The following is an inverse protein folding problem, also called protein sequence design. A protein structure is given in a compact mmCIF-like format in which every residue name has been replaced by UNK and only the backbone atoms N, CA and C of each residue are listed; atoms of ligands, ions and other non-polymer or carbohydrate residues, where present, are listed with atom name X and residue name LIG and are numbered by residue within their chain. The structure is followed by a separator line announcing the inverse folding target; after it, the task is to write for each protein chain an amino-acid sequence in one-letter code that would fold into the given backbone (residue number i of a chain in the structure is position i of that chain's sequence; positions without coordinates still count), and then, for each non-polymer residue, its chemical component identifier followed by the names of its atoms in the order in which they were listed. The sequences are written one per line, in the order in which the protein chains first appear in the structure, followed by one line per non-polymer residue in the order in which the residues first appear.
data_IF_838124380051
#
_entry.id   IF_838124380051
#
_cell.length_a   1.000
_cell.length_b   1.000
_cell.length_c   1.000
_cell.angle_alpha   90.00
_cell.angle_beta   90.00
_cell.angle_gamma   90.00
#
_symmetry.space_group_name_H-M   'P 1'
#
loop_
_entity.id
_entity.type
_entity.pdbx_description
1 polymer ?
#
# COMPACT_ATOMS: atom_id res chain seq x y z
N UNK A 1 24.43 8.21 -14.11
CA UNK A 1 25.73 7.56 -13.75
C UNK A 1 26.20 8.82 -13.21
N UNK A 2 27.27 8.86 -12.29
CA UNK A 2 27.77 9.07 -11.30
C UNK A 2 28.63 10.00 -11.52
N UNK A 3 29.86 9.70 -12.61
CA UNK A 3 30.98 9.54 -12.74
C UNK A 3 30.57 11.46 -13.68
N UNK A 4 28.89 11.58 -14.57
CA UNK A 4 28.56 12.73 -15.06
C UNK A 4 28.68 14.20 -14.48
N UNK A 5 28.04 13.98 -13.20
CA UNK A 5 27.21 14.51 -12.02
C UNK A 5 29.23 15.34 -11.58
N UNK A 6 29.59 14.56 -11.55
CA UNK A 6 31.18 15.10 -10.56
C UNK A 6 32.29 15.40 -11.30
N UNK A 7 31.87 15.47 -12.44
CA UNK A 7 32.75 16.99 -13.56
C UNK A 7 31.81 17.94 -14.25
N UNK A 8 30.33 17.86 -13.24
CA UNK A 8 30.23 19.41 -13.67
C UNK A 8 30.42 20.43 -12.33
N UNK A 9 31.14 19.70 -10.93
CA UNK A 9 31.33 20.88 -9.94
C UNK A 9 32.05 20.92 -9.34
N UNK A 10 32.91 21.91 -8.80
CA UNK A 10 34.50 21.85 -7.81
C UNK A 10 34.28 20.57 -6.58
N UNK A 11 35.55 20.57 -6.56
CA UNK A 11 35.52 19.40 -5.35
C UNK A 11 34.80 19.96 -3.98
N UNK A 12 34.85 21.42 -3.81
CA UNK A 12 34.06 22.17 -2.75
C UNK A 12 32.42 22.01 -2.78
N UNK A 13 32.07 22.14 -4.28
CA UNK A 13 30.45 21.92 -4.35
C UNK A 13 30.06 20.90 -4.37
N UNK A 14 30.67 19.56 -5.25
CA UNK A 14 30.41 18.26 -4.86
C UNK A 14 30.27 17.75 -3.37
N UNK A 15 31.33 17.82 -2.30
CA UNK A 15 31.02 17.89 -1.37
C UNK A 15 30.48 18.71 -0.53
N UNK A 16 29.66 19.68 -0.80
CA UNK A 16 28.81 20.18 0.07
C UNK A 16 27.12 19.88 -0.67
N UNK A 17 27.04 19.23 -1.75
CA UNK A 17 25.91 18.62 -2.19
C UNK A 17 25.78 16.29 -1.68
N UNK A 18 27.20 16.31 -1.30
CA UNK A 18 26.91 14.96 -0.63
C UNK A 18 26.83 15.51 0.68
N UNK A 19 26.79 16.36 1.41
CA UNK A 19 26.55 16.64 2.89
C UNK A 19 25.19 17.43 2.85
N UNK A 20 24.75 17.80 1.91
CA UNK A 20 23.11 18.23 2.11
C UNK A 20 22.60 17.00 1.48
N UNK A 21 22.92 16.30 0.71
CA UNK A 21 22.02 14.99 0.20
C UNK A 21 21.87 13.90 1.48
N UNK A 22 22.53 13.93 2.30
CA UNK A 22 22.64 13.10 3.75
C UNK A 22 21.96 13.66 4.89
N UNK A 23 21.48 14.83 4.83
CA UNK A 23 21.05 15.52 5.80
C UNK A 23 19.72 15.28 5.53
N UNK A 24 19.39 15.55 3.47
CA UNK A 24 17.98 15.01 2.98
C UNK A 24 17.66 13.86 3.56
N UNK A 25 18.38 12.75 3.46
CA UNK A 25 18.16 11.57 4.01
C UNK A 25 18.02 11.46 5.41
N UNK A 26 18.29 12.29 5.76
CA UNK A 26 18.07 12.12 7.46
C UNK A 26 17.07 12.77 7.91
N UNK A 27 16.72 13.89 7.43
CA UNK A 27 15.40 14.58 7.42
C UNK A 27 14.12 13.58 6.84
N UNK A 28 14.10 12.58 5.78
CA UNK A 28 13.22 11.68 4.93
C UNK A 28 12.78 10.72 5.89
N UNK A 29 14.23 9.90 6.41
CA UNK A 29 13.97 9.37 7.93
C UNK A 29 13.61 10.02 9.14
N UNK A 30 13.40 10.63 9.22
CA UNK A 30 12.95 11.96 10.85
C UNK A 30 11.33 11.94 10.15
N UNK A 31 11.28 12.07 8.99
CA UNK A 31 9.72 12.52 8.34
C UNK A 31 8.92 10.77 8.59
N UNK A 32 9.85 9.99 8.14
CA UNK A 32 9.40 8.98 8.33
C UNK A 32 8.69 8.20 9.53
N UNK A 33 9.78 8.25 10.81
CA UNK A 33 9.35 8.02 11.62
C UNK A 33 8.46 9.13 12.32
N UNK A 34 8.34 10.46 12.37
CA UNK A 34 7.26 11.13 12.99
C UNK A 34 6.08 10.69 12.05
N UNK A 35 6.02 10.51 10.72
CA UNK A 35 4.46 10.22 10.08
C UNK A 35 4.42 8.58 10.93
N UNK A 36 5.34 7.61 11.12
CA UNK A 36 4.49 6.80 12.24
C UNK A 36 4.07 6.80 13.19
N UNK A 37 4.65 7.88 13.91
CA UNK A 37 4.14 7.86 15.57
C UNK A 37 3.16 8.99 15.27
N UNK A 38 2.38 9.23 14.03
CA UNK A 38 1.94 10.59 13.81
C UNK A 38 0.20 9.18 13.22
N UNK A 39 0.47 8.61 12.59
CA UNK A 39 -0.21 7.42 12.46
C UNK A 39 -0.98 6.66 13.49
N UNK A 40 0.36 6.21 13.83
CA UNK A 40 -0.13 5.70 15.10
C UNK A 40 -0.68 6.63 16.35
N UNK A 41 -1.00 7.43 16.23
CA UNK A 41 -1.35 8.91 17.34
C UNK A 41 -2.73 9.40 16.61
N UNK A 42 -3.06 9.43 15.13
CA UNK A 42 -3.58 10.35 14.20
C UNK A 42 -4.86 9.52 13.23
N UNK A 43 -5.11 8.44 13.14
CA UNK A 43 -6.56 7.38 12.79
C UNK A 43 -5.85 6.35 12.23
N UNK A 44 -4.62 5.64 12.10
CA UNK A 44 -4.31 4.84 11.38
C UNK A 44 -5.54 3.79 12.04
N UNK A 45 -6.45 3.00 10.95
CA UNK A 45 -7.61 2.36 11.71
C UNK A 45 -6.90 1.36 12.77
N UNK A 46 -7.48 1.70 13.86
CA UNK A 46 -7.01 0.60 15.16
C UNK A 46 -7.24 -0.81 14.77
N UNK A 47 -6.28 -1.78 14.88
CA UNK A 47 -6.32 -3.65 14.97
C UNK A 47 -8.30 -3.54 15.48
N UNK A 48 -9.53 -4.57 14.88
CA UNK A 48 -10.98 -4.76 14.89
C UNK A 48 -11.29 -3.63 14.34
N UNK A 49 -10.42 -2.54 14.10
CA UNK A 49 -11.81 -1.16 13.06
C UNK A 49 -12.37 -2.28 11.77
N UNK A 50 -13.60 -1.77 11.61
CA UNK A 50 -14.15 -2.41 10.39
C UNK A 50 -13.89 -1.72 9.05
N UNK A 51 -13.13 -2.32 7.74
CA UNK A 51 -13.02 -1.21 6.48
C UNK A 51 -14.94 -0.67 6.78
N UNK A 52 -14.41 0.75 6.15
CA UNK A 52 -15.99 1.10 5.69
C UNK A 52 -16.64 0.17 4.37
N UNK A 53 -18.09 0.52 4.69
CA UNK A 53 -19.26 -0.02 3.81
C UNK A 53 -19.12 0.61 2.59
N UNK A 54 -18.85 0.04 1.28
CA UNK A 54 -18.31 0.24 -0.68
C UNK A 54 -19.37 -0.50 -1.31
N UNK A 55 -19.50 0.35 -2.35
CA UNK A 55 -19.77 0.06 -3.93
C UNK A 55 -18.74 0.49 -4.54
N UNK A 56 -18.41 -0.64 -5.45
CA UNK A 56 -17.13 -0.07 -6.28
C UNK A 56 -17.01 -0.86 -7.46
N UNK A 57 -15.72 -0.44 -7.84
CA UNK A 57 -15.41 -1.64 -9.71
C UNK A 57 -13.89 -2.05 -9.41
N UNK A 58 -13.39 -2.90 -9.62
CA UNK A 58 -12.09 -3.27 -10.26
C UNK A 58 -11.59 -2.25 -11.67
N UNK A 59 -10.50 -2.68 -11.88
CA UNK A 59 -10.28 -1.38 -12.82
C UNK A 59 -10.57 -2.12 -14.21
N UNK A 60 -11.15 -3.42 -14.36
CA UNK A 60 -11.77 -3.71 -15.68
C UNK A 60 -13.19 -3.65 -15.94
N UNK A 61 -14.11 -2.87 -14.59
CA UNK A 61 -15.58 -2.46 -14.42
C UNK A 61 -16.02 -3.32 -13.63
N UNK A 62 -15.66 -4.51 -13.05
CA UNK A 62 -16.69 -5.49 -12.45
C UNK A 62 -16.55 -5.12 -11.39
N UNK A 63 -18.15 -5.22 -10.93
CA UNK A 63 -18.81 -4.47 -9.64
C UNK A 63 -18.00 -5.53 -8.60
N UNK A 64 -17.69 -4.53 -7.51
CA UNK A 64 -17.02 -5.15 -6.14
C UNK A 64 -17.66 -4.16 -5.01
N UNK A 65 -18.10 -4.97 -3.80
CA UNK A 65 -18.26 -4.57 -2.26
C UNK A 65 -17.75 -5.00 -1.53
N UNK A 66 -18.63 -5.42 -0.58
CA UNK A 66 -17.75 -5.67 1.10
C UNK A 66 -17.61 -7.12 1.29
N UNK A 67 -18.59 -7.83 0.10
CA UNK A 67 -18.72 -9.21 0.07
C UNK A 67 -17.53 -9.81 -0.11
N UNK A 68 -15.91 -9.16 -1.09
CA UNK A 68 -14.89 -9.51 -0.57
C UNK A 68 -14.25 -9.86 0.05
N UNK A 69 -14.43 -9.25 1.41
CA UNK A 69 -13.75 -9.59 2.54
C UNK A 69 -14.39 -10.99 2.87
N UNK A 70 -15.72 -11.40 2.92
CA UNK A 70 -16.44 -12.73 3.46
C UNK A 70 -16.14 -13.87 2.27
N UNK A 71 -15.70 -13.07 1.22
CA UNK A 71 -15.18 -14.50 -0.19
C UNK A 71 -13.61 -14.88 0.41
N UNK A 72 -12.79 -14.20 1.40
CA UNK A 72 -11.90 -14.70 1.90
C UNK A 72 -11.25 -15.00 2.99
N UNK A 73 -10.54 -15.74 3.62
CA UNK A 73 -10.15 -16.17 4.88
C UNK A 73 -9.21 -14.88 5.43
N UNK A 74 -8.86 -13.95 4.31
CA UNK A 74 -7.92 -12.90 5.06
C UNK A 74 -8.01 -12.04 3.25
N UNK A 75 -7.79 -10.65 3.79
CA UNK A 75 -7.69 -9.61 2.43
C UNK A 75 -6.27 -8.71 2.68
N UNK A 76 -4.90 -8.65 2.49
CA UNK A 76 -4.00 -7.59 1.69
C UNK A 76 -4.65 -6.75 1.35
N UNK A 77 -4.80 -5.24 1.63
CA UNK A 77 -5.08 -3.98 1.13
C UNK A 77 -4.13 -3.54 0.68
N UNK A 78 -3.68 -3.09 -0.38
CA UNK A 78 -2.41 -2.10 -0.22
C UNK A 78 -2.64 -0.79 -1.08
N UNK A 79 -2.32 0.48 -0.34
CA UNK A 79 -2.50 1.80 -0.82
C UNK A 79 -1.64 2.48 -1.43
N UNK A 80 -1.86 2.88 -2.44
CA UNK A 80 -0.86 3.86 -3.46
C UNK A 80 -1.46 4.58 -4.17
N UNK A 81 -0.34 5.47 -5.47
CA UNK A 81 -0.32 6.16 -6.11
C UNK A 81 0.41 5.50 -7.53
N UNK A 82 -0.16 6.77 -8.64
CA UNK A 82 0.51 6.21 -9.89
C UNK A 82 2.28 6.97 -9.51
N UNK A 83 2.22 8.31 -8.99
CA UNK A 83 3.41 9.12 -9.03
C UNK A 83 4.18 8.48 -7.66
N UNK A 84 4.19 7.47 -6.78
CA UNK A 84 4.58 6.83 -5.61
C UNK A 84 5.82 5.76 -5.99
N UNK A 85 6.95 6.39 -6.43
CA UNK A 85 8.08 5.48 -6.78
C UNK A 85 8.04 3.92 -6.28
N UNK A 86 8.22 4.31 -4.44
CA UNK A 86 8.15 2.69 -4.07
C UNK A 86 7.23 1.88 -3.89
N UNK A 87 6.41 2.80 -3.86
CA UNK A 87 4.86 1.89 -4.07
C UNK A 87 5.06 0.81 -5.29
N UNK A 88 5.05 1.74 -6.53
CA UNK A 88 5.64 0.84 -7.92
C UNK A 88 6.67 -0.03 -7.90
N UNK A 89 7.69 0.37 -7.26
CA UNK A 89 9.02 -1.19 -7.17
C UNK A 89 8.53 -1.96 -6.25
N UNK A 90 7.31 -2.18 -5.64
CA UNK A 90 6.90 -3.34 -4.83
C UNK A 90 5.58 -3.65 -5.65
N UNK A 91 4.94 -3.80 -6.89
CA UNK A 91 3.95 -4.30 -7.37
C UNK A 91 3.71 -5.68 -7.46
N UNK A 92 5.22 -5.74 -8.52
CA UNK A 92 5.82 -7.55 -8.26
C UNK A 92 5.79 -8.41 -7.75
N UNK A 93 6.56 -7.59 -6.17
CA UNK A 93 6.00 -8.25 -4.69
C UNK A 93 5.05 -9.00 -4.27
N UNK A 94 4.30 -7.53 -4.22
CA UNK A 94 2.55 -7.52 -3.78
C UNK A 94 1.77 -8.74 -5.09
N UNK A 95 2.13 -8.87 -6.14
CA UNK A 95 1.55 -10.23 -7.25
C UNK A 95 2.53 -11.20 -6.83
N UNK A 96 3.44 -11.36 -6.17
CA UNK A 96 3.97 -12.78 -6.04
C UNK A 96 3.64 -13.24 -4.46
N UNK A 97 3.03 -12.00 -3.84
CA UNK A 97 2.48 -12.39 -2.21
C UNK A 97 0.96 -12.92 -2.62
N UNK A 98 0.19 -12.28 -3.52
CA UNK A 98 -1.23 -12.45 -3.98
C UNK A 98 -1.08 -14.18 -4.55
N UNK A 99 -0.50 -14.65 -5.03
CA UNK A 99 -0.19 -15.95 -5.38
C UNK A 99 0.08 -16.93 -4.52
N UNK A 100 0.95 -16.55 -3.44
CA UNK A 100 1.29 -17.31 -2.32
C UNK A 100 0.27 -17.63 -1.38
N UNK A 101 -0.56 -16.16 -1.47
CA UNK A 101 -1.53 -15.82 -0.09
C UNK A 101 -3.13 -16.55 -0.85
N UNK A 102 -3.28 -16.57 -1.77
CA UNK A 102 -4.57 -17.66 -2.88
C UNK A 102 -4.26 -19.24 -2.25
N UNK A 103 -3.17 -19.77 -2.08
CA UNK A 103 -3.17 -21.16 -1.62
C UNK A 103 -3.66 -21.09 -0.24
N UNK A 104 -3.95 -20.12 0.49
CA UNK A 104 -4.32 -19.73 2.10
C UNK A 104 -5.81 -19.21 2.15
N UNK A 105 -6.42 -18.91 1.11
CA UNK A 105 -7.64 -18.50 1.05
C UNK A 105 -7.74 -17.14 1.05
N UNK A 106 -6.38 -16.48 0.78
CA UNK A 106 -6.78 -15.10 0.69
C UNK A 106 -6.65 -14.47 -0.55
N UNK A 107 -6.75 -13.09 -0.49
CA UNK A 107 -6.38 -12.17 -1.67
C UNK A 107 -5.26 -10.52 -0.89
N UNK A 108 -4.54 -10.45 -2.38
CA UNK A 108 -4.03 -8.68 -2.24
C UNK A 108 -4.89 -8.45 -3.32
N UNK A 109 -5.31 -7.33 -2.64
CA UNK A 109 -6.26 -6.18 -3.64
C UNK A 109 -5.15 -4.64 -3.36
N UNK A 110 -4.88 -4.15 -4.53
CA UNK A 110 -4.84 -2.58 -4.41
C UNK A 110 -5.45 -1.71 -4.38
N UNK A 111 -5.86 -0.44 -3.74
CA UNK A 111 -6.37 0.78 -3.45
C UNK A 111 -5.40 1.84 -3.87
N UNK A 112 -5.79 2.47 -5.35
CA UNK A 112 -4.69 3.48 -5.81
C UNK A 112 -6.29 4.97 -5.89
N UNK A 113 -5.54 5.66 -5.08
CA UNK A 113 -6.17 6.87 -5.04
C UNK A 113 -6.27 7.77 -5.80
N UNK A 114 -5.72 7.66 -6.86
CA UNK A 114 -5.82 8.68 -7.85
C UNK A 114 -7.07 7.68 -8.58
N UNK A 115 -7.41 6.69 -8.79
CA UNK A 115 -8.34 6.00 -9.21
C UNK A 115 -9.60 6.09 -8.47
N UNK A 116 -9.58 6.71 -7.48
CA UNK A 116 -11.15 7.06 -6.95
C UNK A 116 -12.35 7.56 -8.04
N UNK A 117 -13.52 7.48 -7.60
CA UNK A 117 -14.83 8.06 -8.41
C UNK A 117 -14.83 7.52 -9.96
N UNK A 118 -13.94 6.84 -10.27
CA UNK A 118 -13.83 6.09 -11.97
C UNK A 118 -12.88 6.77 -12.61
N UNK A 119 -11.90 7.99 -12.24
CA UNK A 119 -10.85 8.38 -13.06
C UNK A 119 -10.31 8.23 -13.96
N UNK A 120 -10.78 7.82 -15.18
CA UNK A 120 -10.10 7.12 -16.26
C UNK A 120 -8.64 7.68 -16.41
N UNK A 121 -8.22 8.62 -16.45
CA UNK A 121 -7.09 8.94 -16.75
C UNK A 121 -6.17 8.02 -15.39
N UNK A 122 -6.37 8.10 -14.28
CA UNK A 122 -5.58 7.28 -13.04
C UNK A 122 -6.01 6.29 -13.05
N UNK A 123 -6.76 5.39 -13.76
CA UNK A 123 -6.73 4.10 -13.91
C UNK A 123 -6.05 3.51 -15.03
N UNK A 124 -6.05 4.13 -16.44
CA UNK A 124 -4.94 4.34 -17.30
C UNK A 124 -3.74 3.96 -17.33
N UNK A 125 -3.31 4.74 -16.37
CA UNK A 125 -1.73 5.22 -15.72
C UNK A 125 -2.06 4.08 -14.93
N UNK A 126 -2.42 3.72 -13.99
CA UNK A 126 -2.38 2.14 -12.78
C UNK A 126 -2.11 1.04 -13.44
N UNK A 127 -3.11 0.97 -14.62
CA UNK A 127 -3.03 0.20 -15.80
C UNK A 127 -1.35 -0.10 -16.26
N UNK A 128 -1.08 0.67 -17.32
CA UNK A 128 0.07 0.52 -18.16
C UNK A 128 1.11 0.47 -16.58
N UNK A 129 1.32 0.77 -15.54
CA UNK A 129 2.69 0.55 -14.19
C UNK A 129 2.16 -0.66 -13.88
N UNK A 130 0.71 -1.55 -13.75
CA UNK A 130 0.58 -2.36 -13.65
C UNK A 130 1.20 -3.64 -14.53
N UNK A 131 0.90 -3.22 -15.82
CA UNK A 131 1.38 -4.03 -16.42
C UNK A 131 3.00 -3.82 -16.93
N UNK A 132 3.59 -2.97 -16.69
CA UNK A 132 5.22 -2.99 -17.09
C UNK A 132 5.70 -3.60 -15.67
N UNK A 133 5.17 -3.74 -14.51
CA UNK A 133 5.79 -4.51 -13.70
C UNK A 133 5.15 -6.15 -13.44
N UNK A 134 4.37 -6.65 -14.57
CA UNK A 134 3.79 -7.78 -14.57
C UNK A 134 2.96 -8.12 -13.51
N UNK A 135 2.55 -7.16 -12.77
CA UNK A 135 1.62 -7.22 -11.83
C UNK A 135 -0.29 -7.28 -12.24
N UNK A 136 -0.62 -8.18 -11.53
CA UNK A 136 -2.29 -8.93 -12.59
C UNK A 136 -3.16 -8.97 -10.79
N UNK A 137 -2.76 -8.62 -9.66
CA UNK A 137 -3.55 -8.34 -8.55
C UNK A 137 -4.51 -7.68 -9.09
N UNK A 138 -6.08 -7.68 -8.16
CA UNK A 138 -6.91 -7.03 -8.24
C UNK A 138 -6.73 -5.58 -7.43
N UNK A 139 -7.15 -5.04 -8.27
CA UNK A 139 -7.00 -3.18 -7.78
C UNK A 139 -8.35 -2.93 -7.97
N UNK A 140 -8.76 -2.24 -6.82
CA UNK A 140 -10.82 -1.62 -7.06
C UNK A 140 -10.55 0.26 -6.49
N UNK A 141 -11.66 0.55 -7.10
CA UNK A 141 -11.68 2.12 -7.04
C UNK A 141 -13.35 1.85 -6.74
N UNK A 142 -13.59 3.04 -5.55
CA UNK A 142 -15.44 3.44 -5.14
C UNK A 142 -14.74 5.16 -5.08
N UNK A 143 -16.48 5.73 -4.85
CA UNK A 143 -16.42 6.97 -4.69
C UNK A 143 -15.47 7.39 -3.87
N UNK A 144 -15.09 8.99 -3.78
CA UNK A 144 -14.20 9.56 -3.06
C UNK A 144 -14.68 9.93 -1.73
N UNK A 145 -16.07 10.61 -1.84
CA UNK A 145 -16.89 10.96 -0.99
C UNK A 145 -17.89 10.00 0.45
N UNK A 146 -17.60 8.67 -0.19
CA UNK A 146 -18.16 7.73 0.24
C UNK A 146 -17.23 7.39 1.95
N UNK A 147 -17.75 6.57 2.91
CA UNK A 147 -16.86 6.45 3.95
C UNK A 147 -15.03 5.92 3.65
N UNK A 148 -15.22 4.97 2.68
CA UNK A 148 -14.13 4.00 1.80
C UNK A 148 -13.12 5.00 1.39
N UNK A 149 -14.07 6.04 0.60
CA UNK A 149 -13.66 7.00 -0.19
C UNK A 149 -12.58 8.00 0.75
N UNK A 150 -13.46 8.24 2.04
CA UNK A 150 -12.13 8.93 2.89
C UNK A 150 -11.30 8.51 3.62
N UNK A 151 -11.61 6.92 3.88
CA UNK A 151 -10.64 6.32 4.45
C UNK A 151 -9.49 6.14 3.69
N UNK A 152 -9.69 5.83 2.73
CA UNK A 152 -8.43 6.00 1.76
C UNK A 152 -7.53 7.30 1.74
N UNK A 153 -8.02 8.50 1.67
CA UNK A 153 -7.91 9.57 1.49
C UNK A 153 -6.93 10.45 2.50
N UNK A 154 -7.42 9.61 3.76
CA UNK A 154 -7.09 9.57 5.34
C UNK A 154 -5.44 8.71 5.29
N UNK A 155 -5.39 7.99 4.22
CA UNK A 155 -3.70 7.49 4.31
C UNK A 155 -2.67 8.60 4.46
N UNK A 156 -1.77 8.61 5.11
CA UNK A 156 -0.45 9.97 5.25
C UNK A 156 0.43 9.37 4.51
N UNK A 157 0.65 8.54 4.31
CA UNK A 157 2.18 7.41 4.19
C UNK A 157 1.94 6.77 2.77
N UNK A 158 2.75 6.39 1.82
CA UNK A 158 2.59 5.20 0.74
C UNK A 158 3.63 4.61 0.47
N UNK A 159 3.92 3.48 0.19
CA UNK A 159 3.14 2.57 0.38
C UNK A 159 2.32 2.33 1.59
N UNK A 160 1.10 1.91 2.07
CA UNK A 160 0.58 1.46 3.61
C UNK A 160 -0.09 0.13 3.29
N UNK A 161 0.23 -0.86 3.89
CA UNK A 161 -0.71 -1.87 3.42
C UNK A 161 -1.49 -2.48 5.42
N UNK A 162 -3.03 -2.89 4.46
CA UNK A 162 -3.69 -3.37 6.15
C UNK A 162 -4.05 -5.28 5.52
N UNK A 163 -4.23 -6.22 6.84
CA UNK A 163 -4.72 -7.21 6.50
C UNK A 163 -5.90 -6.61 7.04
N UNK A 164 -6.67 -7.71 6.69
CA UNK A 164 -8.36 -7.64 6.78
C UNK A 164 -8.77 -9.02 7.63
N UNK A 165 -9.23 -9.28 8.45
CA UNK A 165 -10.16 -10.61 8.44
C UNK A 165 -11.21 -10.51 7.62
N UNK A 166 -11.93 -12.03 7.09
CA UNK A 166 -13.13 -12.48 7.28
C UNK A 166 -14.61 -11.39 6.99
N UNK A 167 -14.18 -10.80 8.33
CA UNK A 167 -15.19 -9.71 8.63
C UNK A 167 -15.40 -8.33 8.04
N UNK A 168 -14.02 -8.30 7.58
CA UNK A 168 -13.41 -6.91 7.17
C UNK A 168 -12.53 -5.80 8.33
N UNK A 169 -12.43 -6.81 9.26
CA UNK A 169 -11.97 -5.94 10.55
C UNK A 169 -10.22 -6.00 10.02
N UNK A 170 -9.62 -4.92 10.76
CA UNK A 170 -8.69 -4.77 10.79
C UNK A 170 -7.82 -5.73 11.53
N UNK A 171 -6.74 -6.47 11.16
CA UNK A 171 -5.69 -6.94 11.90
C UNK A 171 -4.39 -7.16 12.12
N UNK A 172 -4.11 -6.66 13.09
CA UNK A 172 -2.36 -6.30 13.85
C UNK A 172 -2.38 -4.58 13.41
N UNK A 173 -1.54 -3.86 13.13
CA UNK A 173 -1.21 -2.67 12.68
C UNK A 173 -0.78 -2.37 11.35
N UNK A 174 -1.09 -1.67 10.35
CA UNK A 174 -1.07 -1.72 9.36
C UNK A 174 0.48 -1.48 9.21
N UNK A 175 1.35 -1.35 8.17
CA UNK A 175 2.60 -1.46 7.32
C UNK A 175 2.72 -0.15 6.56
N UNK A 176 3.71 0.50 7.16
CA UNK A 176 3.96 1.77 6.51
C UNK A 176 5.22 1.41 5.58
N UNK A 177 5.19 1.64 4.32
CA UNK A 177 6.49 1.53 3.73
C UNK A 177 6.52 0.27 2.85
N UNK A 178 6.91 0.09 1.71
CA UNK A 178 7.30 -1.42 1.09
C UNK A 178 7.34 -2.30 1.63
N UNK A 179 6.71 -3.66 1.30
CA UNK A 179 6.80 -5.09 1.82
C UNK A 179 8.29 -5.91 1.51
N UNK A 180 9.31 -5.01 0.44
CA UNK A 180 10.11 -5.69 0.41
C UNK A 180 11.74 -5.11 1.36
N UNK A 181 11.14 -4.36 2.54
CA UNK A 181 11.79 -4.86 3.60
C UNK A 181 11.04 -5.92 4.44
N UNK A 182 12.34 -6.64 5.26
CA UNK A 182 12.50 -7.62 5.88
C UNK A 182 11.60 -7.38 6.84
N UNK A 183 11.63 -6.47 7.65
CA UNK A 183 10.64 -6.20 9.05
C UNK A 183 9.28 -5.86 8.72
N UNK A 184 8.56 -5.37 7.88
CA UNK A 184 7.43 -5.25 7.22
C UNK A 184 6.82 -6.70 6.60
N UNK A 185 7.51 -7.50 5.55
CA UNK A 185 7.50 -8.56 5.18
C UNK A 185 7.16 -9.68 6.75
N UNK A 186 7.96 -9.44 7.46
CA UNK A 186 8.11 -10.16 9.05
C UNK A 186 6.32 -9.81 9.62
N UNK A 187 6.49 -8.44 9.86
CA UNK A 187 5.16 -7.80 10.17
C UNK A 187 3.49 -8.63 9.46
N UNK A 188 3.72 -8.21 7.94
CA UNK A 188 2.99 -9.25 7.20
C UNK A 188 2.44 -10.20 7.31
N UNK A 189 3.03 -11.08 7.61
CA UNK A 189 3.21 -12.43 7.43
C UNK A 189 2.43 -12.96 8.94
N UNK A 190 3.05 -11.82 10.52
CA UNK A 190 2.22 -12.28 11.70
C UNK A 190 0.82 -11.53 11.80
N UNK A 191 0.55 -10.42 10.78
CA UNK A 191 -0.36 -10.25 10.75
C UNK A 191 -1.91 -11.66 9.57
N UNK A 192 -1.23 -11.88 8.72
CA UNK A 192 -1.64 -13.18 7.99
C UNK A 192 -2.13 -14.42 8.90
N UNK A 193 -0.96 -14.90 9.53
CA UNK A 193 -0.74 -15.86 10.77
C UNK A 193 -2.50 -15.26 11.45
N UNK A 194 -2.36 -14.29 12.67
CA UNK A 194 -3.26 -13.66 13.22
C UNK A 194 -4.60 -14.19 12.46
N UNK A 195 -5.00 -13.69 11.42
CA UNK A 195 -6.16 -13.67 10.68
C UNK A 195 -6.52 -15.38 10.51
N UNK A 196 -5.54 -15.72 9.57
CA UNK A 196 -5.88 -17.04 9.29
C UNK A 196 -6.18 -18.36 11.15
N UNK A 197 -5.91 -17.97 12.14
CA UNK A 197 -5.91 -18.07 13.34
C UNK A 197 -7.26 -17.98 13.99
N UNK A 198 -7.86 -16.85 13.42
CA UNK A 198 -9.19 -16.13 13.80
C UNK A 198 -10.55 -16.86 12.87
N UNK A 199 -10.11 -16.85 11.20
CA UNK A 199 -11.16 -17.54 10.65
C UNK A 199 -10.98 -18.96 10.74
N UNK A 200 -10.02 -19.85 11.32
CA UNK A 200 -9.70 -21.59 11.07
C UNK A 200 -10.39 -21.62 13.00
N UNK A 201 -10.94 -20.68 14.30
CA UNK A 201 -11.52 -20.76 15.08
C UNK A 201 -13.04 -20.49 14.59
N UNK A 202 -13.66 -20.49 14.14
CA UNK A 202 -15.01 -19.92 13.73
C UNK A 202 -16.09 -21.38 13.00
#
# INVERSE_FOLDING_TARGET
SEMCIRDRFSAEEYKTLTADAEKIRAIEEQIATLALADAAASGAAAQGTAFPQFEGSDLEGNPVDNSLFAGNAFTVVNFWFNGCKPCVEELDDLNTLNEKVKAQGGEVVGINTETLDGNQQGIDAAKKLLAATGASYRNIYFASGSDAGKFALNIMAFPTTYVFDRDGNVVGQPLLGGIDKEENLAALQKNIDAALAKDNAK
#
